data_IF_254568058414
#
_entry.id   IF_254568058414
#
_cell.length_a   1.000
_cell.length_b   1.000
_cell.length_c   1.000
_cell.angle_alpha   90.00
_cell.angle_beta   90.00
_cell.angle_gamma   90.00
#
_symmetry.space_group_name_H-M   'P 1'
#
loop_
_entity.id
_entity.type
_entity.pdbx_description
1 polymer ?
#
# COMPACT_ATOMS: atom_id res chain seq x y z
N UNK A 1 -12.35 -32.90 23.87
CA UNK A 1 -11.91 -32.09 24.60
C UNK A 1 -10.81 -31.29 23.79
N UNK A 2 -11.28 -30.18 23.60
CA UNK A 2 -10.54 -29.00 22.45
C UNK A 2 -9.27 -28.63 23.62
N UNK A 3 -7.69 -28.66 23.64
CA UNK A 3 -6.94 -28.04 24.32
C UNK A 3 -7.23 -26.70 24.62
N UNK A 4 -6.89 -26.72 25.81
CA UNK A 4 -6.92 -25.14 26.36
C UNK A 4 -5.80 -24.63 25.99
N UNK A 5 -5.90 -23.68 25.20
CA UNK A 5 -4.18 -23.24 24.90
C UNK A 5 -3.91 -22.07 25.94
N UNK A 6 -4.15 -22.10 27.04
CA UNK A 6 -3.92 -20.79 28.12
C UNK A 6 -3.29 -21.65 28.84
N UNK A 7 -2.98 -23.28 28.84
CA UNK A 7 -1.77 -24.02 29.56
C UNK A 7 -0.40 -24.11 28.59
N UNK A 8 0.41 -23.70 29.56
CA UNK A 8 2.13 -23.89 29.70
C UNK A 8 2.28 -25.18 28.10
N UNK A 9 1.86 -26.34 28.94
CA UNK A 9 1.86 -27.20 28.06
C UNK A 9 1.44 -27.12 26.68
N UNK A 10 0.47 -26.79 26.47
CA UNK A 10 0.33 -26.18 24.87
C UNK A 10 0.79 -25.56 23.84
N UNK A 11 1.96 -24.60 24.48
CA UNK A 11 3.39 -24.05 23.62
C UNK A 11 4.39 -25.16 24.54
N UNK A 12 4.51 -25.30 25.29
CA UNK A 12 6.02 -26.19 25.32
C UNK A 12 6.00 -27.45 24.82
N UNK A 13 5.84 -27.39 23.06
CA UNK A 13 5.85 -28.92 22.34
C UNK A 13 7.19 -28.51 21.46
N UNK A 14 7.19 -29.22 20.41
CA UNK A 14 8.47 -29.13 19.57
C UNK A 14 7.60 -28.82 18.16
N UNK A 15 6.53 -28.97 18.11
CA UNK A 15 5.52 -28.53 17.19
C UNK A 15 5.88 -26.38 16.96
N UNK A 16 5.24 -26.42 18.14
CA UNK A 16 5.45 -24.57 18.54
C UNK A 16 6.96 -24.52 18.34
N UNK A 17 7.70 -24.92 18.52
CA UNK A 17 9.22 -24.49 18.15
C UNK A 17 9.64 -24.25 17.17
N UNK A 18 9.13 -25.19 15.93
CA UNK A 18 9.75 -25.36 14.43
C UNK A 18 8.68 -24.22 13.88
N UNK A 19 7.28 -24.09 14.23
CA UNK A 19 6.56 -23.05 13.77
C UNK A 19 6.85 -21.39 14.14
N UNK A 20 7.56 -21.65 15.48
CA UNK A 20 8.42 -20.39 15.92
C UNK A 20 9.50 -19.93 14.89
N UNK A 21 10.43 -21.12 14.92
CA UNK A 21 11.76 -20.60 14.31
C UNK A 21 10.90 -20.42 12.18
N UNK A 22 10.09 -21.03 12.30
CA UNK A 22 9.98 -20.65 10.78
C UNK A 22 9.46 -19.02 11.05
N UNK A 23 7.94 -18.67 11.31
CA UNK A 23 7.88 -17.51 11.83
C UNK A 23 8.97 -16.21 11.79
N UNK A 24 9.84 -16.81 12.54
CA UNK A 24 11.30 -16.20 12.71
C UNK A 24 12.10 -15.40 11.97
N UNK A 25 12.09 -16.54 11.43
CA UNK A 25 13.46 -16.82 10.01
C UNK A 25 12.82 -16.10 9.17
N UNK A 26 11.24 -16.05 9.18
CA UNK A 26 10.69 -15.06 7.73
C UNK A 26 10.73 -13.67 8.42
N UNK A 27 10.48 -13.39 9.43
CA UNK A 27 10.69 -11.95 10.20
C UNK A 27 12.18 -11.54 9.77
N UNK A 28 13.34 -12.31 10.34
CA UNK A 28 14.31 -11.99 10.21
C UNK A 28 15.25 -11.77 8.24
N UNK A 29 14.64 -12.60 7.94
CA UNK A 29 14.59 -12.65 6.62
C UNK A 29 13.94 -11.00 5.80
N UNK A 30 13.22 -10.66 6.37
CA UNK A 30 12.58 -9.57 5.40
C UNK A 30 12.81 -8.59 6.43
N UNK A 31 13.60 -8.40 7.71
CA UNK A 31 14.42 -7.26 8.13
C UNK A 31 15.88 -7.00 7.68
N UNK A 32 16.39 -8.44 7.14
CA UNK A 32 17.14 -8.68 6.17
C UNK A 32 17.57 -7.96 4.74
N UNK A 33 16.18 -8.03 4.36
CA UNK A 33 15.54 -6.96 3.12
C UNK A 33 15.81 -5.59 3.10
N UNK A 34 15.06 -4.81 4.19
CA UNK A 34 14.53 -4.08 4.61
C UNK A 34 15.86 -3.34 4.59
N UNK A 35 16.87 -3.69 5.42
CA UNK A 35 18.07 -3.41 5.88
C UNK A 35 18.84 -3.21 4.65
N UNK A 36 18.35 -4.42 3.69
CA UNK A 36 19.91 -3.96 2.73
C UNK A 36 19.52 -3.14 2.36
N UNK A 37 17.88 -3.11 1.89
CA UNK A 37 17.72 -2.17 0.30
C UNK A 37 16.74 -1.11 0.76
N UNK A 38 16.44 -0.52 2.13
CA UNK A 38 16.06 0.45 2.58
C UNK A 38 16.89 1.02 2.74
N UNK A 39 18.01 0.60 3.65
CA UNK A 39 18.95 2.01 3.64
C UNK A 39 20.36 1.82 2.66
N UNK A 40 20.25 1.27 1.90
CA UNK A 40 21.07 1.79 0.27
C UNK A 40 20.41 2.50 -0.28
N UNK A 41 18.88 2.40 -0.55
CA UNK A 41 18.05 3.69 -1.29
C UNK A 41 18.44 5.06 -0.48
N UNK A 42 17.84 5.22 0.91
CA UNK A 42 18.16 6.14 1.60
C UNK A 42 19.29 6.90 1.73
N UNK A 43 20.83 5.68 1.56
CA UNK A 43 22.17 6.57 1.47
C UNK A 43 22.09 6.88 -0.10
N UNK A 44 21.97 6.41 -0.97
CA UNK A 44 21.93 6.29 -2.67
C UNK A 44 21.20 8.14 -2.91
N UNK A 45 20.00 7.67 -1.85
CA UNK A 45 19.17 8.93 -2.44
C UNK A 45 19.14 10.25 -1.97
N UNK A 46 20.90 10.09 -0.31
CA UNK A 46 21.19 11.36 0.01
C UNK A 46 22.15 12.02 -1.12
N UNK A 47 22.92 11.03 -1.90
CA UNK A 47 24.40 11.18 -2.62
C UNK A 47 22.83 11.80 -3.64
N UNK A 48 22.13 11.60 -4.08
CA UNK A 48 21.08 12.07 -5.24
C UNK A 48 20.80 13.53 -4.86
N UNK A 49 19.87 13.41 -3.88
CA UNK A 49 19.29 14.60 -3.39
C UNK A 49 20.12 15.90 -3.53
N UNK A 50 21.35 15.71 -3.15
CA UNK A 50 22.09 17.21 -3.26
C UNK A 50 22.15 17.54 -4.65
N UNK A 51 21.77 16.81 -5.82
CA UNK A 51 21.62 17.10 -7.14
C UNK A 51 20.12 17.29 -7.37
N UNK A 52 19.43 17.06 -6.95
CA UNK A 52 17.95 16.70 -7.27
C UNK A 52 17.02 17.84 -6.39
N UNK A 53 17.59 18.77 -5.78
CA UNK A 53 16.96 20.12 -5.30
C UNK A 53 15.76 20.60 -6.31
N UNK A 54 16.18 20.60 -7.64
CA UNK A 54 15.09 20.93 -8.53
C UNK A 54 14.44 19.99 -9.19
N UNK A 55 14.66 18.70 -8.95
CA UNK A 55 13.82 17.40 -9.50
C UNK A 55 13.10 16.99 -8.60
N UNK A 56 13.31 17.14 -7.16
CA UNK A 56 12.51 16.47 -6.05
C UNK A 56 10.70 16.96 -6.20
N UNK A 57 10.36 17.89 -7.08
CA UNK A 57 9.01 18.11 -7.34
C UNK A 57 8.16 17.08 -7.63
N UNK A 58 9.19 16.68 -8.76
CA UNK A 58 8.29 15.70 -9.95
C UNK A 58 8.10 14.15 -9.39
N UNK A 59 8.91 13.80 -7.54
CA UNK A 59 8.98 12.65 -7.22
C UNK A 59 7.78 12.75 -6.41
N UNK A 60 6.68 13.83 -6.18
CA UNK A 60 6.23 14.02 -5.22
C UNK A 60 4.63 13.56 -5.93
N UNK A 61 4.89 13.93 -7.23
CA UNK A 61 3.88 13.76 -8.28
C UNK A 61 3.33 12.58 -8.21
N UNK A 62 3.92 11.58 -8.53
CA UNK A 62 4.06 9.77 -8.81
C UNK A 62 2.96 9.69 -7.60
N UNK A 63 1.99 10.42 -6.19
CA UNK A 63 1.30 9.30 -5.67
C UNK A 63 -0.18 9.59 -5.81
N UNK A 64 -0.20 10.81 -6.94
CA UNK A 64 -1.74 11.01 -6.91
C UNK A 64 -1.72 11.40 -8.26
N UNK A 65 -1.03 11.45 -9.23
CA UNK A 65 -1.26 11.18 -10.83
C UNK A 65 -1.67 10.18 -11.31
N UNK A 66 -2.80 9.75 -12.51
CA UNK A 66 -3.12 8.93 -13.39
C UNK A 66 -1.63 8.61 -13.91
N UNK A 67 -1.76 7.23 -14.40
CA UNK A 67 -0.60 6.74 -15.73
C UNK A 67 -0.70 7.50 -16.98
N UNK A 68 -2.08 8.06 -17.39
CA UNK A 68 -2.09 8.73 -18.46
C UNK A 68 -1.85 10.29 -18.23
N UNK A 69 -1.41 10.83 -19.06
CA UNK A 69 -1.37 12.24 -19.10
C UNK A 69 -2.84 13.19 -19.41
N UNK A 70 -3.94 12.26 -20.15
CA UNK A 70 -4.87 12.44 -20.58
C UNK A 70 -6.10 12.29 -19.53
N UNK A 71 -5.72 11.44 -18.51
CA UNK A 71 -6.99 11.44 -17.50
C UNK A 71 -6.46 12.31 -16.29
N UNK A 72 -7.64 12.97 -15.99
CA UNK A 72 -7.79 14.69 -15.35
C UNK A 72 -7.64 13.50 -13.80
N UNK A 73 -6.92 14.24 -12.65
CA UNK A 73 -6.56 13.67 -11.43
C UNK A 73 -8.01 13.47 -11.03
N UNK A 74 -8.95 14.03 -10.48
CA UNK A 74 -10.27 13.98 -10.23
C UNK A 74 -11.12 12.78 -10.88
N UNK A 75 -11.26 11.90 -11.41
CA UNK A 75 -11.11 10.71 -11.66
C UNK A 75 -10.44 9.77 -10.81
N UNK A 76 -9.51 9.72 -10.44
CA UNK A 76 -8.64 8.59 -9.90
C UNK A 76 -9.11 8.85 -8.26
N UNK A 77 -9.29 10.41 -7.91
CA UNK A 77 -9.99 10.73 -6.51
C UNK A 77 -11.61 10.31 -6.24
N UNK A 78 -12.34 10.29 -7.28
CA UNK A 78 -13.69 9.63 -7.64
C UNK A 78 -13.74 8.44 -7.35
N UNK A 79 -12.81 7.75 -8.03
CA UNK A 79 -12.35 6.26 -7.63
C UNK A 79 -12.36 5.98 -6.41
N UNK A 80 -10.62 6.38 -5.95
CA UNK A 80 -10.83 6.63 -4.43
C UNK A 80 -11.64 6.71 -3.47
N UNK A 81 -12.35 7.46 -3.42
CA UNK A 81 -13.40 8.21 -2.51
C UNK A 81 -14.44 6.75 -2.93
N UNK A 82 -15.07 6.75 -3.73
CA UNK A 82 -16.41 5.57 -3.73
C UNK A 82 -15.59 3.99 -3.31
N UNK A 83 -14.56 3.70 -3.56
CA UNK A 83 -13.82 2.39 -3.10
C UNK A 83 -13.42 2.92 -1.68
N UNK A 84 -13.05 3.93 -1.12
CA UNK A 84 -13.02 4.02 0.60
C UNK A 84 -14.36 3.64 1.22
N UNK A 85 -15.44 4.62 0.53
CA UNK A 85 -17.12 4.29 1.55
C UNK A 85 -17.85 3.03 1.40
N UNK A 86 -17.32 2.36 0.42
CA UNK A 86 -17.62 1.07 -0.26
C UNK A 86 -17.03 -0.12 0.83
N UNK A 87 -15.79 -0.09 1.25
CA UNK A 87 -15.08 -0.60 1.99
C UNK A 87 -15.55 -0.22 3.55
N UNK A 88 -15.45 0.76 3.73
CA UNK A 88 -15.42 1.36 5.12
C UNK A 88 -17.17 0.49 5.56
N UNK A 89 -18.10 0.82 5.19
CA UNK A 89 -19.99 0.23 5.32
C UNK A 89 -19.53 -1.15 5.09
N UNK A 90 -18.47 -2.10 4.18
CA UNK A 90 -18.56 -3.61 4.19
C UNK A 90 -17.99 -3.88 5.31
N UNK A 91 -17.08 -3.22 5.99
CA UNK A 91 -16.74 -3.84 7.69
C UNK A 91 -17.37 -3.21 8.48
N UNK A 92 -18.32 -2.24 8.45
CA UNK A 92 -18.78 -1.95 9.58
C UNK A 92 -20.15 -2.54 9.56
N UNK A 93 -20.93 -3.12 8.29
CA UNK A 93 -22.32 -3.88 8.41
C UNK A 93 -21.21 -5.24 8.81
N UNK A 94 -19.92 -5.87 8.19
CA UNK A 94 -20.09 -7.43 9.14
C UNK A 94 -19.75 -7.05 10.39
N UNK A 95 -19.08 -6.23 11.39
CA UNK A 95 -19.40 -6.28 12.33
C UNK A 95 -20.30 -6.00 12.96
N UNK A 96 -21.52 -5.25 12.43
CA UNK A 96 -22.57 -5.32 13.25
C UNK A 96 -23.82 -6.64 13.04
N UNK A 97 -23.30 -7.21 11.88
CA UNK A 97 -24.38 -8.01 11.72
C UNK A 97 -23.27 -9.53 12.40
N UNK A 98 -22.21 -9.59 12.23
CA UNK A 98 -21.53 -11.20 12.82
C UNK A 98 -20.75 -10.61 14.34
N UNK A 99 -20.58 -9.45 14.06
CA UNK A 99 -19.69 -9.12 16.13
C UNK A 99 -18.75 -8.87 15.35
N UNK A 100 -17.75 -8.49 16.78
CA UNK A 100 -16.51 -7.95 16.45
C UNK A 100 -15.47 -9.06 16.83
N UNK A 101 -16.03 -10.46 17.06
CA UNK A 101 -15.11 -11.71 16.80
C UNK A 101 -14.73 -12.20 14.93
N UNK A 102 -15.14 -11.36 14.20
CA UNK A 102 -14.44 -11.16 13.20
C UNK A 102 -13.41 -10.50 12.56
N UNK A 103 -13.11 -9.54 14.03
CA UNK A 103 -11.40 -9.15 13.73
C UNK A 103 -10.90 -9.96 14.19
N UNK A 104 -10.52 -11.45 14.15
CA UNK A 104 -9.47 -12.31 14.89
C UNK A 104 -9.11 -12.47 13.25
N UNK A 105 -9.85 -12.54 12.36
CA UNK A 105 -9.62 -13.18 10.96
C UNK A 105 -8.77 -12.11 10.47
N UNK A 106 -7.84 -12.61 9.70
CA UNK A 106 -6.64 -12.10 8.87
C UNK A 106 -7.24 -11.64 7.57
N UNK A 107 -8.16 -11.95 7.44
CA UNK A 107 -9.06 -11.55 5.93
C UNK A 107 -9.69 -10.15 6.15
N UNK A 108 -9.73 -9.81 7.47
CA UNK A 108 -10.42 -8.73 8.12
C UNK A 108 -9.38 -7.43 8.27
N UNK A 109 -8.34 -8.10 8.99
CA UNK A 109 -7.01 -7.09 9.04
C UNK A 109 -6.41 -6.46 8.04
N UNK A 110 -6.78 -7.54 6.57
CA UNK A 110 -6.60 -7.25 5.07
C UNK A 110 -7.49 -6.02 4.69
N UNK A 111 -9.01 -6.49 5.14
CA UNK A 111 -9.83 -5.98 4.20
C UNK A 111 -10.01 -4.43 5.12
N UNK A 112 -9.59 -4.58 6.19
CA UNK A 112 -9.27 -2.91 6.75
C UNK A 112 -8.05 -2.45 6.62
N UNK A 113 -6.50 -2.95 6.31
CA UNK A 113 -5.75 -2.47 5.65
C UNK A 113 -6.03 -1.61 4.30
N UNK A 114 -6.88 -2.41 3.45
CA UNK A 114 -7.40 -2.11 1.91
C UNK A 114 -7.75 -0.58 2.50
N UNK A 115 -8.84 -1.12 3.42
CA UNK A 115 -9.63 0.39 3.97
C UNK A 115 -8.97 1.97 4.19
N UNK A 116 -7.99 1.48 5.01
CA UNK A 116 -7.03 2.96 5.16
C UNK A 116 -6.31 3.23 4.05
N UNK A 117 -5.40 2.21 3.12
CA UNK A 117 -5.13 3.08 2.07
C UNK A 117 -5.83 3.43 0.91
N UNK A 118 -7.29 3.24 0.68
CA UNK A 118 -8.80 4.34 0.00
C UNK A 118 -8.68 5.64 0.58
N UNK A 119 -8.25 5.46 1.73
CA UNK A 119 -8.68 6.89 2.69
C UNK A 119 -7.54 7.78 2.48
N UNK A 120 -6.51 6.99 2.56
CA UNK A 120 -4.79 7.59 2.70
C UNK A 120 -5.09 7.93 1.22
N UNK A 121 -5.37 7.16 0.34
CA UNK A 121 -5.30 7.66 -1.02
C UNK A 121 -5.89 8.62 -1.70
N UNK A 122 -7.44 8.22 -0.88
CA UNK A 122 -7.95 10.00 -1.63
C UNK A 122 -7.81 11.26 -0.82
N UNK A 123 -6.91 11.20 0.41
CA UNK A 123 -6.36 12.20 0.80
C UNK A 123 -5.23 12.81 0.14
N UNK A 124 -4.19 11.76 -0.82
CA UNK A 124 -3.02 12.22 -1.57
C UNK A 124 -3.86 12.59 -2.68
N UNK A 125 -4.88 12.27 -3.05
CA UNK A 125 -5.19 12.11 -4.06
C UNK A 125 -6.29 14.02 -4.33
N UNK A 126 -6.72 14.39 -3.13
CA UNK A 126 -7.23 15.02 -2.79
C UNK A 126 -6.25 16.33 -3.06
N UNK A 127 -5.40 16.24 -2.74
CA UNK A 127 -3.86 17.10 -2.16
C UNK A 127 -3.33 17.40 -4.01
N UNK A 128 -3.01 16.51 -4.60
CA UNK A 128 -2.67 15.99 -5.63
C UNK A 128 -3.84 17.33 -6.77
N UNK A 129 -5.01 17.08 -6.49
CA UNK A 129 -5.86 17.45 -7.72
C UNK A 129 -5.69 19.16 -7.14
N UNK A 130 -5.21 20.05 -5.34
CA UNK A 130 -5.43 20.83 -5.55
C UNK A 130 -4.02 21.53 -5.93
N UNK A 131 -3.08 20.83 -5.71
CA UNK A 131 -2.11 21.32 -6.66
C UNK A 131 -1.97 21.39 -7.92
N UNK A 132 -2.74 20.58 -9.25
CA UNK A 132 -3.21 20.70 -10.39
C UNK A 132 -3.79 21.91 -10.83
N UNK A 133 -5.05 22.16 -9.73
CA UNK A 133 -5.55 23.14 -10.23
C UNK A 133 -4.73 24.66 -9.83
N UNK A 134 -4.24 24.73 -9.03
CA UNK A 134 -3.64 26.24 -8.68
C UNK A 134 -1.85 25.93 -9.85
N UNK A 135 -1.25 25.00 -10.45
CA UNK A 135 -0.48 25.37 -10.80
C UNK A 135 -1.20 25.11 -12.58
N UNK A 136 -2.51 25.00 -12.64
CA UNK A 136 -3.53 25.28 -14.03
C UNK A 136 -3.58 26.70 -14.21
N UNK A 137 -4.66 27.44 -12.80
CA UNK A 137 -4.34 28.53 -12.85
C UNK A 137 -3.34 29.42 -12.41
N UNK A 138 -2.00 29.51 -12.26
CA UNK A 138 -0.94 30.12 -12.36
C UNK A 138 -0.45 30.00 -13.62
N UNK A 139 -0.75 28.96 -14.71
CA UNK A 139 -0.26 28.84 -16.13
C UNK A 139 -1.62 29.68 -16.69
N UNK A 140 -2.45 29.88 -16.46
CA UNK A 140 -3.91 30.69 -17.45
C UNK A 140 -3.25 32.01 -17.12
N UNK A 141 -3.25 32.49 -15.61
CA UNK A 141 -2.32 34.48 -15.36
C UNK A 141 -1.41 34.13 -16.06
N UNK A 142 -0.34 33.58 -16.16
CA UNK A 142 0.54 34.15 -17.25
C UNK A 142 0.36 34.26 -18.58
N UNK A 143 -0.40 33.43 -19.40
CA UNK A 143 -0.68 33.08 -20.63
C UNK A 143 -1.86 34.93 -21.05
N UNK A 144 -2.55 34.96 -19.89
CA UNK A 144 -3.24 36.12 -20.12
C UNK A 144 -2.43 37.80 -19.94
N UNK A 145 -1.44 37.75 -18.87
CA UNK A 145 -0.40 38.48 -18.85
C UNK A 145 0.64 38.56 -20.05
N UNK A 146 1.01 37.45 -20.48
CA UNK A 146 1.92 37.37 -22.00
C UNK A 146 0.61 37.96 -22.90
N UNK A 147 -0.32 37.36 -23.12
CA UNK A 147 -1.44 38.32 -24.28
C UNK A 147 -1.68 39.88 -24.56
N UNK A 148 -2.17 40.34 -23.12
CA UNK A 148 -1.49 41.62 -22.77
C UNK A 148 0.05 42.72 -22.99
N UNK A 149 0.77 41.95 -22.85
CA UNK A 149 2.05 42.24 -23.52
C UNK A 149 3.07 41.98 -24.47
N UNK A 150 2.54 42.62 -25.91
CA UNK A 150 3.30 42.77 -26.64
C UNK A 150 2.87 43.45 -27.92
N UNK A 151 3.68 44.52 -28.91
CA UNK A 151 4.94 45.08 -28.42
C UNK A 151 5.06 46.77 -29.11
N UNK A 152 6.17 47.09 -28.14
CA UNK A 152 7.17 48.10 -28.52
C UNK A 152 8.31 47.16 -28.48
N UNK A 153 9.12 47.02 -29.03
CA UNK A 153 11.03 46.79 -28.65
C UNK A 153 11.51 48.29 -28.83
N UNK A 154 12.00 48.90 -27.90
CA UNK A 154 13.62 49.41 -27.76
C UNK A 154 14.49 49.20 -27.29
N UNK A 155 15.69 48.82 -27.28
CA UNK A 155 17.14 48.30 -26.46
C UNK A 155 17.83 49.36 -25.52
N UNK A 156 17.64 49.62 -24.32
CA UNK A 156 18.54 50.33 -23.60
C UNK A 156 19.38 49.72 -22.51
N UNK A 157 20.91 49.83 -22.74
CA UNK A 157 21.86 49.14 -21.42
C UNK A 157 21.26 50.23 -20.27
N UNK A 158 21.88 49.55 -19.07
CA UNK A 158 22.93 50.04 -18.14
C UNK A 158 22.87 48.95 -17.35
N UNK A 159 24.57 48.78 -16.80
CA UNK A 159 24.72 47.97 -15.62
C UNK A 159 24.79 48.06 -14.10
N UNK A 160 24.60 47.20 -13.54
CA UNK A 160 25.51 47.33 -12.00
C UNK A 160 24.47 48.03 -10.94
N UNK A 161 25.17 46.74 -9.44
CA UNK A 161 24.74 46.78 -8.37
C UNK A 161 24.09 47.34 -7.43
N UNK A 162 23.08 46.38 -7.05
CA UNK A 162 23.45 46.59 -5.17
C UNK A 162 22.62 45.42 -4.38
N UNK A 163 22.93 44.27 -3.93
CA UNK A 163 22.73 43.48 -2.97
C UNK A 163 21.60 43.76 -2.29
N UNK A 164 20.08 42.87 -2.25
CA UNK A 164 19.63 42.52 -1.44
C UNK A 164 20.02 41.81 -0.32
N UNK A 165 19.44 41.86 1.03
CA UNK A 165 19.47 40.72 1.93
C UNK A 165 19.16 39.44 1.79
N UNK A 166 19.13 38.35 1.76
CA UNK A 166 18.08 37.07 1.66
C UNK A 166 17.84 37.07 2.96
N UNK A 167 16.59 37.55 2.85
CA UNK A 167 15.42 38.02 3.93
C UNK A 167 15.28 36.49 4.26
N UNK A 168 15.30 35.89 5.37
CA UNK A 168 14.96 34.57 5.64
C UNK A 168 13.20 34.67 5.99
N UNK A 169 12.87 33.79 4.85
CA UNK A 169 11.27 34.18 4.90
C UNK A 169 11.04 32.89 6.19
N UNK A 170 9.79 33.60 7.19
CA UNK A 170 9.47 32.36 7.61
C UNK A 170 8.50 31.32 7.68
N UNK A 171 8.02 31.47 6.18
CA UNK A 171 7.30 30.27 5.21
C UNK A 171 8.23 29.52 4.92
N UNK A 172 10.01 29.32 4.94
CA UNK A 172 10.67 28.48 4.31
C UNK A 172 10.79 27.21 5.23
N UNK A 173 10.77 27.06 6.77
CA UNK A 173 10.52 26.28 7.28
C UNK A 173 9.04 25.59 7.28
N UNK A 174 8.54 25.87 7.61
CA UNK A 174 6.40 25.63 6.86
C UNK A 174 6.70 24.95 5.89
N UNK A 175 7.00 25.25 4.65
CA UNK A 175 7.21 24.41 3.10
C UNK A 175 8.15 23.35 3.76
N UNK A 176 9.31 23.22 4.17
CA UNK A 176 10.23 22.25 4.55
C UNK A 176 9.50 21.28 5.24
N UNK A 177 8.65 21.52 6.45
CA UNK A 177 8.18 20.73 7.07
C UNK A 177 6.81 19.64 6.38
N UNK A 178 5.98 20.62 5.68
CA UNK A 178 5.08 20.09 5.06
C UNK A 178 5.71 19.37 3.66
N UNK A 179 6.85 19.64 3.09
CA UNK A 179 7.32 18.65 2.17
C UNK A 179 7.93 17.42 3.07
N UNK A 180 8.44 17.64 4.04
CA UNK A 180 8.84 16.14 4.71
C UNK A 180 7.64 15.01 5.40
N UNK A 181 6.25 16.04 5.44
CA UNK A 181 5.42 15.45 5.85
C UNK A 181 4.58 15.06 4.73
N UNK A 182 4.59 14.80 4.15
CA UNK A 182 3.96 14.64 2.60
C UNK A 182 5.34 13.68 1.77
N UNK A 183 6.37 13.83 2.32
CA UNK A 183 7.23 12.52 1.52
C UNK A 183 7.39 11.16 2.35
N UNK A 184 7.30 11.43 4.02
CA UNK A 184 6.69 10.51 5.05
C UNK A 184 5.66 9.73 4.46
N UNK A 185 4.08 10.26 4.74
CA UNK A 185 3.06 10.28 4.03
C UNK A 185 3.11 9.19 2.52
N UNK A 186 3.75 9.48 1.51
CA UNK A 186 4.04 8.99 0.58
C UNK A 186 4.81 7.65 0.28
N UNK A 187 5.84 7.51 1.00
CA UNK A 187 6.17 6.18 1.50
C UNK A 187 5.44 5.17 2.64
N UNK A 188 5.05 5.72 3.38
CA UNK A 188 4.10 5.23 3.84
C UNK A 188 2.72 4.20 3.23
N UNK A 189 2.12 5.24 2.06
CA UNK A 189 1.28 5.29 1.23
C UNK A 189 1.67 3.75 0.48
N UNK A 190 2.97 4.16 0.07
CA UNK A 190 3.35 2.86 -0.91
C UNK A 190 3.41 1.60 -0.16
N UNK A 191 4.21 1.77 1.24
CA UNK A 191 4.14 0.65 1.96
C UNK A 191 2.97 -0.49 1.86
N UNK A 192 1.96 0.60 2.37
CA UNK A 192 0.35 -0.06 2.83
C UNK A 192 -0.28 -0.13 1.44
N UNK A 193 0.15 0.52 0.00
CA UNK A 193 -0.35 -0.20 -1.16
C UNK A 193 0.54 -1.75 -1.30
N UNK A 194 1.93 -2.11 -1.37
CA UNK A 194 2.69 -2.96 -1.71
C UNK A 194 2.20 -4.57 -0.61
N UNK A 195 2.28 -3.74 0.80
CA UNK A 195 1.40 -5.02 1.54
C UNK A 195 0.46 -6.07 1.16
N UNK A 196 -0.80 -4.28 1.04
CA UNK A 196 -2.36 -5.01 0.34
C UNK A 196 -1.96 -5.66 -0.66
N UNK A 197 -1.11 -5.43 -1.76
CA UNK A 197 -0.96 -6.13 -2.69
C UNK A 197 -0.55 -7.75 -2.48
N UNK A 198 0.39 -7.94 -1.44
CA UNK A 198 0.54 -9.31 -1.14
C UNK A 198 -0.50 -9.98 -0.31
N UNK A 199 -0.91 -9.23 0.76
CA UNK A 199 -1.96 -9.72 1.72
C UNK A 199 -3.51 -10.07 0.63
N UNK A 200 -3.74 -9.43 0.20
CA UNK A 200 -5.10 -9.25 -0.52
C UNK A 200 -5.01 -11.00 -1.90
N UNK A 201 -4.06 -10.59 -1.96
CA UNK A 201 -3.87 -12.01 -3.31
C UNK A 201 -3.57 -13.16 -2.94
N UNK A 202 -3.00 -13.23 -1.43
CA UNK A 202 -2.37 -14.71 -0.20
C UNK A 202 -4.38 -14.70 0.54
N UNK A 203 -5.03 -13.70 0.98
CA UNK A 203 -6.53 -13.76 1.45
C UNK A 203 -7.57 -14.73 0.46
N UNK A 204 -7.28 -14.05 -0.55
CA UNK A 204 -8.04 -14.47 -1.79
C UNK A 204 -7.80 -15.90 -2.64
N UNK A 205 -6.49 -16.12 -2.57
CA UNK A 205 -5.74 -17.17 -2.98
C UNK A 205 -6.14 -18.10 -2.23
N UNK A 206 -6.15 -18.34 -0.63
CA UNK A 206 -6.50 -19.05 0.09
C UNK A 206 -8.30 -19.40 0.45
N UNK A 207 -8.97 -18.45 0.22
CA UNK A 207 -10.27 -18.66 0.15
C UNK A 207 -10.38 -18.90 -1.16
N UNK A 208 -10.59 -18.75 -2.16
CA UNK A 208 -11.05 -19.65 -3.47
C UNK A 208 -10.24 -20.79 -3.50
N UNK A 209 -9.13 -21.19 -3.72
CA UNK A 209 -8.74 -22.37 -4.23
C UNK A 209 -8.82 -23.40 -2.94
N UNK A 210 -8.37 -22.85 -1.85
CA UNK A 210 -8.13 -23.60 -0.46
C UNK A 210 -9.31 -24.06 0.32
N UNK A 211 -9.76 -22.73 1.04
CA UNK A 211 -11.64 -22.98 1.79
C UNK A 211 -12.23 -23.27 0.81
N UNK A 212 -12.93 -22.63 -0.13
CA UNK A 212 -14.29 -22.45 -0.73
C UNK A 212 -14.45 -23.72 -1.32
N UNK A 213 -13.27 -24.72 -2.18
CA UNK A 213 -13.47 -25.71 -2.56
C UNK A 213 -13.20 -27.29 -1.88
N UNK A 214 -12.59 -27.02 -0.64
CA UNK A 214 -11.99 -27.66 0.00
C UNK A 214 -12.73 -28.18 1.65
N UNK A 215 -12.74 -26.55 2.37
CA UNK A 215 -13.90 -26.89 3.63
C UNK A 215 -14.87 -26.26 3.73
N UNK A 216 -15.75 -25.94 2.95
CA UNK A 216 -17.62 -25.42 2.47
C UNK A 216 -17.66 -27.41 2.43
N UNK A 217 -17.24 -27.86 2.44
CA UNK A 217 -18.17 -29.87 1.95
C UNK A 217 -19.34 -30.02 3.32
N UNK A 218 -19.09 -28.97 3.86
CA UNK A 218 -19.59 -29.77 5.35
C UNK A 218 -20.68 -28.19 6.06
N UNK A 219 -21.43 -27.81 5.68
CA UNK A 219 -22.18 -26.66 6.59
C UNK A 219 -22.13 -25.36 6.01
N UNK A 220 -21.22 -24.85 5.73
CA UNK A 220 -20.65 -23.67 5.37
C UNK A 220 -21.70 -22.89 4.25
N UNK A 221 -22.44 -22.00 5.02
CA UNK A 221 -23.48 -20.85 4.46
C UNK A 221 -22.17 -19.70 3.93
N UNK A 222 -21.74 -19.65 2.83
CA UNK A 222 -21.15 -18.50 2.43
C UNK A 222 -21.88 -17.36 2.35
N UNK A 223 -21.70 -16.43 3.37
CA UNK A 223 -22.54 -14.98 3.41
C UNK A 223 -22.09 -14.58 2.38
N UNK A 224 -22.52 -14.16 1.51
CA UNK A 224 -23.16 -12.93 0.21
C UNK A 224 -21.85 -11.89 0.85
N UNK A 225 -21.65 -11.05 2.20
CA UNK A 225 -21.02 -10.25 2.33
C UNK A 225 -19.50 -10.84 2.65
N UNK A 226 -19.15 -11.95 2.84
CA UNK A 226 -17.83 -12.37 2.99
C UNK A 226 -17.27 -12.71 1.28
N UNK A 227 -17.99 -13.31 0.55
CA UNK A 227 -17.91 -13.01 -0.55
C UNK A 227 -17.62 -11.87 -1.63
N UNK A 228 -18.19 -11.01 -1.29
CA UNK A 228 -18.36 -9.60 -1.23
C UNK A 228 -16.74 -8.96 -0.69
N UNK A 229 -16.30 -8.91 0.13
CA UNK A 229 -15.24 -8.78 0.69
C UNK A 229 -14.03 -9.27 0.12
N UNK A 230 -14.00 -10.56 0.03
CA UNK A 230 -13.07 -11.19 -0.66
C UNK A 230 -12.83 -10.93 -2.29
N UNK A 231 -13.67 -10.11 -2.91
CA UNK A 231 -14.02 -10.11 -4.40
C UNK A 231 -13.51 -8.50 -4.46
N UNK A 232 -14.13 -7.76 -3.65
CA UNK A 232 -14.15 -6.32 -3.63
C UNK A 232 -12.61 -5.79 -3.91
N UNK A 233 -11.95 -6.05 -2.36
CA UNK A 233 -10.71 -6.14 -2.21
C UNK A 233 -9.38 -6.10 -3.46
N UNK A 234 -9.56 -7.55 -3.73
CA UNK A 234 -9.03 -7.37 -5.40
C UNK A 234 -9.33 -6.83 -6.57
N UNK A 235 -11.00 -6.71 -6.78
CA UNK A 235 -11.26 -5.14 -7.99
C UNK A 235 -10.62 -4.00 -7.82
N UNK A 236 -11.20 -3.63 -6.54
CA UNK A 236 -10.61 -2.39 -6.41
C UNK A 236 -9.20 -1.81 -6.33
N UNK A 237 -8.48 -3.01 -5.58
CA UNK A 237 -6.95 -3.34 -6.09
C UNK A 237 -6.38 -2.82 -7.30
N UNK A 238 -6.97 -3.79 -7.55
CA UNK A 238 -6.08 -4.27 -9.17
C UNK A 238 -6.88 -2.79 -9.64
N UNK A 239 -7.98 -2.27 -10.10
CA UNK A 239 -8.67 -1.39 -10.76
C UNK A 239 -7.75 0.14 -10.00
N UNK A 240 -7.55 0.32 -8.94
CA UNK A 240 -6.52 1.40 -8.79
C UNK A 240 -5.14 1.31 -9.19
N UNK A 241 -4.44 0.09 -9.08
CA UNK A 241 -3.41 -0.22 -9.90
C UNK A 241 -2.97 0.18 -10.83
N UNK A 242 -4.16 -0.23 -12.21
CA UNK A 242 -4.54 0.09 -13.76
C UNK A 242 -4.62 1.73 -13.78
N UNK A 243 -5.41 2.54 -12.77
CA UNK A 243 -5.44 4.06 -12.94
C UNK A 243 -4.28 4.91 -12.61
N UNK A 244 -2.91 4.08 -11.23
CA UNK A 244 -2.02 5.04 -10.61
C UNK A 244 -0.77 4.62 -11.24
N UNK A 245 0.01 5.78 -11.19
CA UNK A 245 1.17 5.72 -11.53
C UNK A 245 2.50 4.96 -10.71
N UNK A 246 1.83 4.20 -9.81
CA UNK A 246 2.88 3.74 -8.19
C UNK A 246 3.55 2.91 -8.65
N UNK A 247 5.01 2.68 -7.96
CA UNK A 247 6.06 2.28 -8.15
C UNK A 247 5.52 0.81 -7.52
N UNK A 248 6.51 -0.42 -7.80
CA UNK A 248 6.40 -1.58 -7.40
C UNK A 248 7.68 -1.92 -7.24
N UNK A 249 8.65 -1.56 -6.34
CA UNK A 249 10.26 -2.17 -5.65
C UNK A 249 9.73 -4.34 -5.09
N UNK A 250 10.19 -4.86 -5.48
CA UNK A 250 10.06 -6.40 -4.63
C UNK A 250 10.56 -6.50 -3.76
N UNK A 251 11.36 -5.66 -3.39
CA UNK A 251 11.95 -5.87 -2.07
C UNK A 251 10.83 -5.45 -0.55
N UNK A 252 9.93 -4.44 -1.22
CA UNK A 252 9.11 -4.65 -0.03
C UNK A 252 8.43 -5.62 0.05
N UNK A 253 8.55 -6.44 -0.22
CA UNK A 253 7.54 -8.14 0.02
C UNK A 253 7.89 -8.16 1.41
N UNK A 254 8.90 -7.63 2.11
CA UNK A 254 9.29 -7.88 3.46
C UNK A 254 8.38 -6.92 4.04
N UNK A 255 7.73 -6.25 4.01
CA UNK A 255 6.57 -5.73 4.70
C UNK A 255 5.24 -6.27 4.82
N UNK A 256 4.87 -7.19 3.62
CA UNK A 256 3.94 -8.29 3.66
C UNK A 256 4.66 -9.08 4.38
N UNK A 257 5.66 -9.94 4.63
CA UNK A 257 6.04 -11.18 5.49
C UNK A 257 5.95 -10.47 6.97
N UNK A 258 6.09 -9.14 7.20
CA UNK A 258 6.48 -8.60 8.75
C UNK A 258 4.90 -8.25 9.00
N UNK A 259 3.65 -7.71 7.95
CA UNK A 259 2.40 -8.09 8.57
C UNK A 259 1.37 -8.94 8.61
N UNK A 260 1.90 -10.30 8.08
CA UNK A 260 1.28 -11.58 8.52
C UNK A 260 2.26 -11.99 9.76
N UNK A 261 3.12 -12.58 9.44
CA UNK A 261 4.13 -12.30 10.88
C UNK A 261 3.49 -12.16 12.25
N UNK A 262 3.22 -10.39 12.42
CA UNK A 262 2.53 -9.47 13.03
C UNK A 262 1.37 -10.39 13.53
N UNK A 263 0.24 -10.55 12.74
CA UNK A 263 -0.69 -11.29 12.58
C UNK A 263 -0.49 -12.53 13.58
N UNK A 264 0.15 -13.72 12.91
CA UNK A 264 0.51 -14.83 13.75
C UNK A 264 0.80 -14.45 14.86
N UNK A 265 2.12 -14.13 15.28
CA UNK A 265 2.07 -13.60 17.26
C UNK A 265 0.84 -12.77 17.34
N UNK A 266 0.18 -11.38 17.27
CA UNK A 266 -1.19 -11.50 17.75
C UNK A 266 -1.59 -12.52 18.19
N UNK A 267 -2.49 -13.65 17.10
CA UNK A 267 -3.39 -15.02 17.76
C UNK A 267 -2.12 -15.66 18.58
N UNK A 268 -1.05 -15.69 18.59
CA UNK A 268 -0.24 -16.60 19.69
C UNK A 268 -0.49 -15.92 21.08
N UNK A 269 -0.17 -14.82 21.28
CA UNK A 269 -0.58 -13.78 22.54
C UNK A 269 -1.68 -13.96 22.80
N UNK A 270 -2.82 -13.28 21.67
CA UNK A 270 -4.30 -13.76 22.36
C UNK A 270 -4.52 -15.19 23.01
N UNK A 271 -4.05 -16.46 22.24
CA UNK A 271 -4.54 -17.92 22.73
C UNK A 271 -3.54 -18.40 24.12
N UNK A 272 -2.37 -17.06 24.02
CA UNK A 272 -1.89 -17.69 25.19
C UNK A 272 -2.40 -17.19 26.51
N UNK A 273 -3.28 -15.95 26.58
CA UNK A 273 -4.00 -15.32 27.14
C UNK A 273 -5.46 -15.52 27.51
N UNK A 274 -6.12 -16.21 26.62
CA UNK A 274 -7.96 -16.21 26.71
C UNK A 274 -7.78 -17.32 25.63
N UNK A 275 -8.50 -18.65 26.22
CA UNK A 275 -8.80 -20.02 25.48
C UNK A 275 -9.99 -20.07 24.43
N UNK A 276 -9.62 -19.67 23.45
CA UNK A 276 -10.47 -19.39 21.88
C UNK A 276 -10.69 -20.06 21.30
N UNK A 277 -11.31 -20.32 20.16
CA UNK A 277 -11.19 -21.25 19.13
C UNK A 277 -10.05 -20.06 18.06
N UNK A 278 -9.30 -21.52 17.47
CA UNK A 278 -8.49 -20.27 16.28
C UNK A 278 -9.41 -20.43 14.72
N UNK A 279 -9.05 -19.12 14.74
CA UNK A 279 -9.90 -18.22 13.44
C UNK A 279 -9.33 -19.24 12.56
N UNK A 280 -8.19 -19.79 12.03
CA UNK A 280 -8.28 -21.22 10.99
C UNK A 280 -7.55 -21.71 11.56
N UNK A 281 -8.02 -23.36 11.29
CA UNK A 281 -7.47 -24.35 11.77
C UNK A 281 -6.08 -24.65 11.63
N UNK A 282 -5.53 -24.42 9.93
CA UNK A 282 -4.04 -24.29 10.13
C UNK A 282 -3.12 -23.97 10.63
N UNK A 283 -3.89 -23.01 11.63
CA UNK A 283 -3.11 -22.12 12.81
C UNK A 283 -2.58 -23.30 13.92
N UNK A 284 -3.66 -23.68 14.42
CA UNK A 284 -3.79 -24.75 15.59
C UNK A 284 -2.40 -25.50 15.59
N UNK A 285 -1.99 -25.31 16.55
CA UNK A 285 -0.86 -25.76 16.82
C UNK A 285 -0.74 -27.64 17.62
N UNK A 286 -1.81 -28.05 17.83
CA UNK A 286 -2.80 -29.17 18.29
C UNK A 286 -2.21 -29.99 17.09
N UNK A 287 -2.39 -29.72 16.00
CA UNK A 287 -1.96 -30.65 14.93
C UNK A 287 -1.03 -31.16 14.89
N UNK A 288 -0.46 -32.25 14.69
CA UNK A 288 0.97 -32.49 13.87
C UNK A 288 1.58 -32.31 12.78
N UNK A 289 0.66 -31.86 11.79
CA UNK A 289 1.16 -31.30 10.75
C UNK A 289 0.85 -29.59 10.84
N UNK A 290 0.84 -28.77 11.79
CA UNK A 290 1.14 -27.58 11.96
C UNK A 290 2.33 -26.86 11.45
N UNK A 291 3.58 -27.47 11.38
CA UNK A 291 5.15 -27.03 11.19
C UNK A 291 4.73 -26.95 9.50
N UNK A 292 4.30 -27.73 8.62
CA UNK A 292 4.34 -27.78 7.51
C UNK A 292 3.34 -26.95 7.04
N UNK A 293 2.21 -26.36 7.54
CA UNK A 293 1.57 -25.30 7.28
C UNK A 293 2.06 -24.08 7.09
N UNK A 294 2.41 -24.02 8.79
CA UNK A 294 3.29 -22.54 8.83
C UNK A 294 4.20 -22.21 7.65
N UNK A 295 5.24 -23.13 7.44
CA UNK A 295 6.25 -23.56 5.89
C UNK A 295 5.12 -23.26 4.95
N UNK A 296 4.04 -23.89 4.59
CA UNK A 296 3.68 -23.70 3.15
C UNK A 296 3.01 -22.27 3.22
N UNK A 297 2.25 -21.62 4.26
CA UNK A 297 1.80 -20.37 3.96
C UNK A 297 3.43 -19.11 4.14
N UNK A 298 4.53 -19.50 4.33
CA UNK A 298 5.74 -18.72 4.34
C UNK A 298 6.07 -18.74 2.99
N UNK A 299 5.68 -19.94 2.08
CA UNK A 299 6.30 -19.87 0.71
C UNK A 299 5.45 -19.24 -0.08
N UNK A 300 3.88 -19.05 0.17
CA UNK A 300 2.93 -18.71 -0.37
C UNK A 300 3.14 -17.04 -0.84
N UNK A 301 4.17 -16.59 0.27
CA UNK A 301 4.18 -15.22 0.04
C UNK A 301 4.51 -15.06 -1.27
N UNK A 302 5.91 -15.93 -1.64
CA UNK A 302 6.20 -15.30 -2.86
C UNK A 302 5.68 -15.43 -3.85
N UNK A 303 5.08 -16.26 -4.29
CA UNK A 303 4.16 -16.17 -5.89
C UNK A 303 3.02 -15.37 -5.45
N UNK A 304 1.98 -14.88 -4.17
CA UNK A 304 1.11 -14.11 -4.03
C UNK A 304 1.60 -12.78 -4.36
N UNK A 305 2.49 -12.36 -3.84
CA UNK A 305 3.31 -11.10 -4.09
C UNK A 305 3.83 -11.01 -5.27
N UNK A 306 4.44 -11.90 -6.05
CA UNK A 306 4.89 -11.90 -7.66
C UNK A 306 4.05 -11.67 -8.66
N UNK A 307 2.59 -12.08 -8.53
CA UNK A 307 1.67 -11.44 -9.36
C UNK A 307 1.19 -9.83 -9.59
N UNK A 308 1.27 -9.29 -8.41
CA UNK A 308 1.42 -7.73 -8.58
C UNK A 308 2.61 -6.94 -9.54
N UNK A 309 4.05 -7.22 -9.85
CA UNK A 309 4.75 -7.00 -10.72
C UNK A 309 4.45 -7.28 -12.07
N UNK A 310 3.79 -8.71 -12.38
CA UNK A 310 3.41 -9.22 -13.58
C UNK A 310 1.98 -8.35 -14.13
N UNK A 311 1.26 -7.97 -13.52
CA UNK A 311 0.33 -6.84 -14.18
C UNK A 311 0.84 -5.82 -14.09
N UNK A 312 1.63 -4.74 -13.40
CA UNK A 312 2.17 -3.60 -13.58
C UNK A 312 2.99 -3.73 -14.64
N UNK A 313 3.79 -4.84 -14.89
CA UNK A 313 4.72 -5.51 -16.32
C UNK A 313 3.88 -5.36 -17.49
N UNK A 314 2.91 -6.03 -17.40
CA UNK A 314 1.38 -5.82 -18.21
C UNK A 314 0.85 -4.80 -18.57
N UNK A 315 -0.02 -4.31 -17.77
CA UNK A 315 -0.18 -2.81 -17.70
C UNK A 315 0.63 -2.01 -18.42
N UNK A 316 2.24 -1.63 -18.08
CA UNK A 316 3.25 -1.34 -18.85
C UNK A 316 2.88 -1.19 -20.02
N UNK A 317 3.44 -2.24 -20.38
CA UNK A 317 3.46 -3.05 -22.06
C UNK A 317 2.04 -2.35 -22.85
N UNK A 318 0.87 -2.65 -22.74
CA UNK A 318 0.11 -2.24 -22.52
C UNK A 318 -0.22 -0.79 -23.28
N UNK A 319 -0.08 0.05 -22.31
CA UNK A 319 -0.17 1.33 -22.28
C UNK A 319 1.19 1.98 -23.21
N UNK A 320 2.02 1.10 -23.07
CA UNK A 320 3.14 1.73 -23.85
C UNK A 320 3.02 1.69 -25.71
N UNK A 321 1.93 0.15 -25.84
CA UNK A 321 1.45 -0.10 -27.11
C UNK A 321 0.64 0.64 -27.32
N UNK A 322 -0.56 1.26 -26.89
CA UNK A 322 -1.95 1.72 -26.90
C UNK A 322 -2.04 3.39 -26.82
N UNK A 323 -1.19 3.69 -26.42
CA UNK A 323 -0.86 4.88 -25.90
C UNK A 323 0.69 6.05 -26.26
N UNK A 324 1.10 5.32 -27.09
CA UNK A 324 2.67 5.40 -26.89
C UNK A 324 2.91 6.99 -26.68
N UNK A 325 2.54 8.15 -26.93
CA UNK A 325 2.79 9.72 -26.71
C UNK A 325 2.10 10.50 -25.58
N UNK A 326 1.19 9.30 -24.46
CA UNK A 326 0.96 10.10 -23.44
C UNK A 326 1.42 9.24 -22.08
N UNK A 327 1.80 8.36 -22.01
CA UNK A 327 2.33 7.66 -21.00
C UNK A 327 3.70 8.79 -20.36
N UNK A 328 3.97 8.89 -18.95
CA UNK A 328 4.97 9.53 -18.40
C UNK A 328 6.28 8.09 -18.21
N UNK A 329 6.76 8.54 -18.51
CA UNK A 329 8.29 7.50 -18.75
C UNK A 329 8.65 8.18 -16.99
N UNK A 330 8.46 7.39 -16.09
CA UNK A 330 9.44 7.33 -15.07
C UNK A 330 10.68 6.28 -15.30
N UNK A 331 11.58 7.10 -15.04
CA UNK A 331 12.76 6.77 -15.20
C UNK A 331 13.04 6.14 -13.57
#
# INVERSE_FOLDING_TARGET
MAPDTTDPSYWLNWRFLLCATWVLSSMAAAFFLLWRYENFELNGNERRKAQLGKMGILSEEEFWMPCLKTIHPGWLLVFRVIAFFMCAVLIIVDIILKGASQLYFYTQWTFLLVTIYFGLGSLFSIYGCHQYAKVTDDKIDYLVLDAESRPYVTPKDCESANGSPIAKNPGSNEYLNIQKITRLGGHLFQIIYQTNAGAVMLTDFTFWFVIFPFLTSVDFDLDFLQIGMHSLNAVFLICDTALNSLQFPLFRIAYFILWTSFFVIFQWVLHACISLWWPYPFLDLSSARSPIWYLAVAVLHVPCYAFFPLIIKIKRCLILRWFPDTYYLSY
#
